data_IF_651472323627
#
_entry.id   IF_651472323627
#
_cell.length_a   1.000
_cell.length_b   1.000
_cell.length_c   1.000
_cell.angle_alpha   90.00
_cell.angle_beta   90.00
_cell.angle_gamma   90.00
#
_symmetry.space_group_name_H-M   'P 1'
#
loop_
_entity.id
_entity.type
_entity.pdbx_description
1 polymer ?
#
# COMPACT_ATOMS: atom_id res chain seq x y z
N UNK A 1 47.33 21.80 -69.47
CA UNK A 1 46.19 22.72 -69.16
C UNK A 1 45.77 21.56 -67.67
N UNK A 2 45.34 21.64 -66.79
CA UNK A 2 44.99 21.10 -66.15
C UNK A 2 43.37 21.49 -66.31
N UNK A 3 42.52 20.60 -66.24
CA UNK A 3 41.26 20.36 -65.18
C UNK A 3 40.35 19.11 -65.24
N UNK A 4 40.56 18.11 -64.37
CA UNK A 4 39.17 17.45 -64.21
C UNK A 4 38.47 17.56 -63.21
N UNK A 5 36.87 17.65 -63.68
CA UNK A 5 35.74 18.06 -62.91
C UNK A 5 35.66 16.73 -62.66
N UNK A 6 35.63 16.80 -60.80
CA UNK A 6 35.11 15.42 -60.52
C UNK A 6 34.05 16.18 -59.43
N UNK A 7 32.61 15.44 -60.15
CA UNK A 7 31.30 16.14 -59.45
C UNK A 7 30.43 15.28 -58.88
N UNK A 8 31.19 14.78 -57.59
CA UNK A 8 30.21 13.57 -56.65
C UNK A 8 29.56 14.41 -55.58
N UNK A 9 27.84 13.99 -55.74
CA UNK A 9 27.08 14.44 -54.92
C UNK A 9 25.47 14.34 -55.30
N UNK A 10 24.82 13.25 -54.70
CA UNK A 10 24.06 13.63 -53.72
C UNK A 10 23.54 12.38 -52.79
N UNK A 11 25.09 11.89 -52.36
CA UNK A 11 24.54 11.23 -51.05
C UNK A 11 24.97 11.99 -49.67
N UNK A 12 25.37 12.76 -49.72
CA UNK A 12 25.86 13.69 -48.39
C UNK A 12 24.83 13.77 -47.49
N UNK A 13 22.94 14.54 -48.45
CA UNK A 13 22.58 15.07 -47.93
C UNK A 13 21.34 14.07 -47.29
N UNK A 14 21.67 12.73 -48.09
CA UNK A 14 20.67 11.57 -46.83
C UNK A 14 21.49 10.84 -45.63
N UNK A 15 22.96 11.06 -45.80
CA UNK A 15 23.25 10.09 -44.68
C UNK A 15 22.90 11.11 -43.26
N UNK A 16 22.81 12.70 -43.97
CA UNK A 16 22.49 13.71 -42.59
C UNK A 16 20.93 13.66 -41.86
N UNK A 17 20.06 13.41 -42.78
CA UNK A 17 18.64 13.21 -42.53
C UNK A 17 18.60 11.71 -42.10
N UNK A 18 19.40 10.64 -42.61
CA UNK A 18 19.25 9.51 -40.94
C UNK A 18 19.96 9.43 -39.84
N UNK A 19 20.73 10.53 -39.65
CA UNK A 19 21.30 11.09 -38.59
C UNK A 19 20.58 11.99 -37.95
N UNK A 20 19.68 12.50 -38.93
CA UNK A 20 18.88 13.48 -37.68
C UNK A 20 17.42 12.71 -37.19
N UNK A 21 16.86 11.96 -38.02
CA UNK A 21 15.96 10.45 -37.42
C UNK A 21 16.65 10.03 -36.40
N UNK A 22 17.72 9.67 -36.63
CA UNK A 22 18.38 8.45 -35.64
C UNK A 22 18.36 9.22 -34.01
N UNK A 23 18.79 10.47 -34.07
CA UNK A 23 19.27 11.28 -32.71
C UNK A 23 17.05 11.09 -32.25
N UNK A 24 16.49 11.69 -33.07
CA UNK A 24 15.05 12.01 -32.61
C UNK A 24 14.21 10.57 -32.05
N UNK A 25 14.92 9.81 -32.73
CA UNK A 25 14.51 8.02 -32.12
C UNK A 25 14.65 7.81 -30.87
N UNK A 26 16.24 8.17 -30.75
CA UNK A 26 17.15 7.99 -29.34
C UNK A 26 16.08 9.08 -28.23
N UNK A 27 16.47 10.34 -28.65
CA UNK A 27 15.96 11.05 -27.41
C UNK A 27 14.57 10.80 -27.38
N UNK A 28 13.53 10.56 -28.14
CA UNK A 28 12.04 9.96 -27.63
C UNK A 28 12.35 9.05 -26.89
N UNK A 29 13.47 7.72 -27.27
CA UNK A 29 13.64 6.48 -26.28
C UNK A 29 13.74 7.13 -24.53
N UNK A 30 14.87 7.71 -24.94
CA UNK A 30 15.62 7.83 -23.28
C UNK A 30 14.78 9.04 -22.91
N UNK A 31 13.83 9.95 -23.73
CA UNK A 31 13.07 10.67 -22.84
C UNK A 31 11.71 9.77 -22.00
N UNK A 32 10.94 9.44 -23.21
CA UNK A 32 10.20 8.26 -22.61
C UNK A 32 10.98 7.08 -21.75
N UNK A 33 11.13 6.29 -22.10
CA UNK A 33 12.17 5.49 -20.60
C UNK A 33 12.31 6.33 -19.10
N UNK A 34 12.96 7.30 -19.36
CA UNK A 34 13.02 8.45 -18.14
C UNK A 34 11.55 8.85 -17.56
N UNK A 35 10.65 9.42 -18.11
CA UNK A 35 9.19 9.95 -18.00
C UNK A 35 8.59 8.54 -17.27
N UNK A 36 8.51 7.76 -17.96
CA UNK A 36 8.13 6.36 -17.81
C UNK A 36 8.49 6.24 -16.37
N UNK A 37 9.24 5.40 -16.23
CA UNK A 37 9.56 5.17 -14.86
C UNK A 37 9.50 6.20 -13.86
N UNK A 38 9.56 7.66 -13.81
CA UNK A 38 9.00 8.40 -12.79
C UNK A 38 7.42 8.65 -12.74
N UNK A 39 6.43 8.84 -13.34
CA UNK A 39 5.01 8.30 -13.33
C UNK A 39 4.88 7.56 -12.80
N UNK A 40 5.55 6.69 -12.96
CA UNK A 40 5.07 5.14 -11.94
C UNK A 40 5.66 4.73 -10.94
N UNK A 41 6.14 6.13 -10.04
CA UNK A 41 5.90 5.99 -8.69
C UNK A 41 5.24 6.92 -8.15
N UNK A 42 4.01 5.72 -7.93
CA UNK A 42 2.50 6.28 -7.22
C UNK A 42 2.76 6.03 -5.62
N UNK A 43 2.82 6.99 -5.09
CA UNK A 43 3.04 7.30 -3.64
C UNK A 43 2.27 5.60 -3.10
N UNK A 44 2.50 5.03 -2.72
CA UNK A 44 1.97 3.80 -1.89
C UNK A 44 0.41 4.27 -1.38
N UNK A 45 0.84 5.41 -0.58
CA UNK A 45 -0.53 5.94 0.14
C UNK A 45 -1.54 6.03 -0.70
N UNK A 46 -1.25 6.56 -1.62
CA UNK A 46 -2.66 6.99 -2.44
C UNK A 46 -3.55 5.55 -2.87
N UNK A 47 -3.17 4.81 -2.96
CA UNK A 47 -3.74 3.47 -2.99
C UNK A 47 -3.78 3.05 -1.54
N UNK A 48 -3.40 3.00 -0.45
CA UNK A 48 -3.73 2.75 1.18
C UNK A 48 -4.50 3.15 1.50
N UNK A 49 -4.27 4.42 1.55
CA UNK A 49 -5.33 5.37 2.65
C UNK A 49 -6.89 5.18 2.24
N UNK A 50 -6.83 5.54 1.23
CA UNK A 50 -8.57 5.26 0.39
C UNK A 50 -8.87 4.11 0.48
N UNK A 51 -8.14 3.19 0.50
CA UNK A 51 -8.75 1.56 0.99
C UNK A 51 -8.79 1.18 2.17
N UNK A 52 -8.14 1.40 2.60
CA UNK A 52 -8.37 1.47 4.56
C UNK A 52 -9.30 2.35 5.26
N UNK A 53 -9.56 3.85 4.13
CA UNK A 53 -11.06 4.69 4.79
C UNK A 53 -11.92 4.04 4.14
N UNK A 54 -12.56 3.19 3.46
CA UNK A 54 -13.32 2.46 2.42
C UNK A 54 -14.02 1.43 3.62
N UNK A 55 -12.98 0.93 3.81
CA UNK A 55 -12.81 -0.58 4.84
C UNK A 55 -13.23 -0.16 6.69
N UNK A 56 -13.22 1.80 6.85
CA UNK A 56 -13.89 2.22 8.12
C UNK A 56 -12.55 3.09 8.91
N UNK A 57 -11.37 2.90 8.31
CA UNK A 57 -10.07 3.89 9.31
C UNK A 57 -10.63 5.14 9.13
N UNK A 58 -10.99 5.67 10.37
CA UNK A 58 -11.13 7.49 10.40
C UNK A 58 -10.12 8.07 11.23
N UNK A 59 -9.21 8.72 10.61
CA UNK A 59 -8.05 8.70 10.69
C UNK A 59 -8.47 10.74 11.48
N UNK A 60 -7.79 11.47 12.46
CA UNK A 60 -8.52 12.69 12.80
C UNK A 60 -7.18 13.69 12.85
N UNK A 61 -6.81 15.09 12.59
CA UNK A 61 -5.82 15.80 12.91
C UNK A 61 -4.92 15.45 13.90
N UNK A 62 -5.02 14.96 14.92
CA UNK A 62 -3.93 14.58 15.20
C UNK A 62 -3.26 13.10 15.08
N UNK A 63 -3.57 12.31 13.87
CA UNK A 63 -3.53 11.04 13.75
C UNK A 63 -2.48 11.31 12.48
N UNK A 64 -1.49 11.07 12.69
CA UNK A 64 0.24 11.31 11.65
C UNK A 64 0.00 9.75 10.47
N UNK A 65 0.11 10.18 9.47
CA UNK A 65 0.30 8.91 8.83
C UNK A 65 2.09 8.96 8.31
N UNK A 66 2.30 7.93 8.80
CA UNK A 66 4.15 7.80 9.30
C UNK A 66 4.78 7.01 7.45
N UNK A 67 3.90 6.14 7.37
CA UNK A 67 4.32 5.22 6.37
C UNK A 67 2.96 4.60 5.65
N UNK A 68 2.83 4.02 4.14
CA UNK A 68 2.08 3.46 3.57
C UNK A 68 2.87 2.28 2.35
N UNK A 69 1.96 1.10 2.71
CA UNK A 69 2.83 0.14 1.68
C UNK A 69 1.36 -0.64 0.82
N UNK A 70 1.49 -0.83 -0.28
CA UNK A 70 0.74 -0.99 -1.12
C UNK A 70 0.95 -2.75 -1.83
N UNK A 71 0.19 -3.43 -1.63
CA UNK A 71 0.42 -4.99 -2.03
C UNK A 71 -0.39 -5.03 -3.20
N UNK A 72 -0.91 -4.77 -4.67
CA UNK A 72 -1.48 -5.17 -5.29
C UNK A 72 -1.00 -7.20 -5.86
N UNK A 73 -2.03 -7.58 -5.39
CA UNK A 73 -1.98 -9.11 -6.07
C UNK A 73 -3.44 -9.48 -6.40
N UNK A 74 -3.80 -10.06 -7.47
CA UNK A 74 -5.08 -10.94 -7.64
C UNK A 74 -4.96 -12.27 -7.12
N UNK A 75 -5.82 -12.64 -6.27
CA UNK A 75 -7.42 -12.00 -6.74
C UNK A 75 -7.46 -11.00 -5.71
N UNK A 76 -6.45 -10.55 -4.80
CA UNK A 76 -6.69 -9.82 -3.45
C UNK A 76 -5.12 -9.06 -3.23
N UNK A 77 -5.64 -7.46 -3.39
CA UNK A 77 -5.26 -6.16 -2.91
C UNK A 77 -5.17 -6.48 -1.34
N UNK A 78 -3.89 -5.50 -1.16
CA UNK A 78 -4.25 -5.22 0.46
C UNK A 78 -3.13 -3.94 0.79
N UNK A 79 -2.96 -3.04 1.45
CA UNK A 79 -2.48 -2.27 2.08
C UNK A 79 -2.39 -1.97 3.54
N UNK A 80 -1.29 -1.49 3.93
CA UNK A 80 -0.75 -1.28 5.28
C UNK A 80 -0.40 0.30 5.36
N UNK A 81 -0.96 0.77 6.20
CA UNK A 81 -0.65 2.01 7.05
C UNK A 81 -0.35 1.88 8.06
N UNK A 82 0.91 2.94 8.42
CA UNK A 82 1.21 3.06 9.70
C UNK A 82 1.12 4.79 10.37
N UNK A 83 0.23 4.38 11.43
CA UNK A 83 -0.24 5.90 12.13
C UNK A 83 0.43 5.64 13.15
N UNK A 84 0.97 7.15 13.63
CA UNK A 84 1.02 7.59 14.74
C UNK A 84 0.13 8.35 15.42
N UNK A 85 -0.14 8.22 16.55
CA UNK A 85 -0.73 9.14 17.12
C UNK A 85 -0.16 9.83 18.92
N UNK A 86 -0.63 11.06 19.07
CA UNK A 86 0.20 11.66 19.98
C UNK A 86 0.03 11.23 21.39
N UNK A 87 -0.93 10.37 21.85
CA UNK A 87 -1.10 9.75 23.43
C UNK A 87 -1.73 8.48 23.17
N UNK A 88 -2.53 7.95 23.81
CA UNK A 88 -3.17 6.90 24.64
C UNK A 88 -4.55 7.06 24.10
N UNK A 89 -5.06 8.47 24.81
CA UNK A 89 -6.39 8.94 24.44
C UNK A 89 -6.57 8.97 23.01
N UNK A 90 -5.80 9.43 22.27
CA UNK A 90 -5.53 9.53 20.53
C UNK A 90 -6.10 8.11 20.08
N UNK A 91 -5.37 7.08 20.47
CA UNK A 91 -5.46 5.86 19.92
C UNK A 91 -6.83 5.62 20.38
N UNK A 92 -7.41 5.26 21.38
CA UNK A 92 -8.75 4.48 21.95
C UNK A 92 -9.75 5.63 20.69
N UNK A 93 -9.51 6.22 20.94
CA UNK A 93 -10.90 7.68 20.16
C UNK A 93 -10.29 6.86 18.50
N UNK A 94 -9.17 6.65 18.01
CA UNK A 94 -8.88 5.88 16.65
C UNK A 94 -9.80 4.76 16.04
N UNK A 95 -9.32 4.19 17.68
CA UNK A 95 -10.00 2.46 17.33
C UNK A 95 -11.50 2.35 17.55
N UNK A 96 -11.99 3.63 18.81
CA UNK A 96 -13.92 3.74 18.52
C UNK A 96 -14.11 4.30 17.08
N UNK A 97 -13.59 5.09 16.70
CA UNK A 97 -13.52 6.08 15.42
C UNK A 97 -14.06 5.16 14.37
N UNK A 98 -13.23 4.09 14.26
CA UNK A 98 -12.87 3.34 13.09
C UNK A 98 -13.68 2.14 13.28
N UNK A 99 -14.32 1.70 13.91
CA UNK A 99 -15.28 0.82 14.19
C UNK A 99 -14.61 -0.22 14.72
N UNK A 100 -13.47 -0.83 14.87
CA UNK A 100 -13.07 -1.86 15.16
C UNK A 100 -13.12 -2.47 16.48
N UNK A 101 -12.96 -3.77 16.57
CA UNK A 101 -12.84 -4.67 17.71
C UNK A 101 -12.23 -5.36 18.38
N UNK A 102 -11.68 -5.35 19.28
CA UNK A 102 -10.43 -6.69 19.59
C UNK A 102 -11.52 -8.55 18.99
N UNK A 103 -10.31 -8.92 18.41
CA UNK A 103 -10.01 -10.44 17.96
C UNK A 103 -10.94 -11.18 19.21
N UNK A 104 -11.89 -11.87 19.03
CA UNK A 104 -12.92 -13.41 19.84
C UNK A 104 -12.73 -14.14 18.97
N UNK A 105 -12.24 -15.05 19.25
CA UNK A 105 -12.26 -16.26 18.88
C UNK A 105 -13.24 -16.87 19.74
N UNK A 106 -14.77 -17.58 19.13
CA UNK A 106 -15.88 -18.40 19.60
C UNK A 106 -15.86 -19.78 18.70
N UNK A 107 -15.62 -21.01 19.88
CA UNK A 107 -15.19 -22.42 18.98
C UNK A 107 -16.43 -22.98 20.17
N UNK A 108 -17.20 -23.97 19.33
CA UNK A 108 -17.91 -24.98 19.73
C UNK A 108 -16.68 -26.17 20.27
N UNK A 109 -16.76 -26.36 21.74
CA UNK A 109 -16.26 -28.03 21.45
C UNK A 109 -17.47 -28.42 22.52
N UNK A 110 -16.68 -29.72 22.24
CA UNK A 110 -17.63 -30.63 22.97
C UNK A 110 -16.78 -31.99 24.10
N UNK A 111 -16.68 -31.76 25.07
CA UNK A 111 -15.75 -32.51 25.97
C UNK A 111 -16.56 -34.10 26.17
N UNK A 112 -16.11 -35.15 25.89
CA UNK A 112 -16.27 -36.50 26.19
C UNK A 112 -17.49 -36.87 25.02
N UNK A 113 -17.50 -36.39 24.79
CA UNK A 113 -19.09 -36.61 23.84
C UNK A 113 -20.63 -36.22 24.49
N UNK A 114 -20.24 -35.22 25.45
CA UNK A 114 -21.09 -34.08 25.95
C UNK A 114 -21.51 -33.05 25.01
N UNK A 115 -22.72 -32.12 25.63
CA UNK A 115 -23.32 -30.91 25.14
C UNK A 115 -22.32 -30.23 24.91
N UNK A 116 -22.69 -29.85 23.61
CA UNK A 116 -21.60 -28.41 22.91
C UNK A 116 -21.30 -27.29 23.69
N UNK A 117 -20.71 -26.59 24.20
CA UNK A 117 -19.95 -25.41 25.18
C UNK A 117 -19.45 -24.48 24.12
N UNK A 118 -19.74 -23.08 24.36
CA UNK A 118 -18.99 -22.59 23.72
C UNK A 118 -17.87 -21.92 24.35
N UNK A 119 -16.90 -21.64 24.07
CA UNK A 119 -15.50 -21.27 24.80
C UNK A 119 -15.07 -20.31 23.93
N UNK A 120 -14.78 -19.25 24.27
CA UNK A 120 -14.68 -18.10 24.02
C UNK A 120 -12.79 -17.24 24.47
N UNK A 121 -12.19 -17.49 23.10
CA UNK A 121 -10.26 -17.13 23.75
C UNK A 121 -10.77 -15.38 23.22
N UNK A 122 -9.96 -15.04 23.43
CA UNK A 122 -9.23 -13.33 23.80
C UNK A 122 -7.97 -13.19 23.55
N UNK A 123 -7.53 -13.40 22.23
CA UNK A 123 -5.91 -13.69 21.80
C UNK A 123 -5.06 -12.41 22.60
N UNK A 124 -5.86 -11.42 22.24
CA UNK A 124 -4.75 -10.04 22.69
C UNK A 124 -4.60 -10.36 24.47
N UNK A 125 -5.18 -10.91 25.16
CA UNK A 125 -5.11 -11.38 26.59
C UNK A 125 -3.65 -11.87 26.96
N UNK A 126 -3.14 -13.01 25.92
CA UNK A 126 -2.44 -14.09 25.74
C UNK A 126 -0.99 -13.36 24.82
N UNK A 127 -0.94 -12.03 24.22
CA UNK A 127 -0.14 -11.74 22.64
C UNK A 127 0.52 -10.19 23.49
N UNK A 128 1.43 -10.19 23.31
CA UNK A 128 2.48 -8.67 23.23
C UNK A 128 1.49 -7.54 22.47
N UNK A 129 1.45 -8.26 21.21
CA UNK A 129 0.84 -7.05 20.38
C UNK A 129 -0.95 -7.09 20.28
N UNK A 130 -1.24 -6.02 20.38
CA UNK A 130 -2.50 -5.87 20.48
C UNK A 130 -3.10 -5.72 19.24
N UNK A 131 -4.52 -6.50 19.06
CA UNK A 131 -5.49 -6.65 17.86
C UNK A 131 -6.93 -6.65 17.50
N UNK A 132 -7.14 -5.46 16.72
CA UNK A 132 -8.25 -4.90 16.84
C UNK A 132 -9.10 -5.07 14.78
N UNK A 133 -9.87 -5.94 15.16
CA UNK A 133 -10.78 -5.93 13.44
C UNK A 133 -11.67 -5.34 13.03
N UNK A 134 -12.00 -5.07 12.00
CA UNK A 134 -13.66 -4.96 11.64
C UNK A 134 -13.76 -5.77 9.79
N UNK A 135 -14.61 -6.21 10.29
CA UNK A 135 -15.36 -7.43 9.11
C UNK A 135 -16.11 -6.28 8.18
N UNK A 136 -16.11 -5.74 6.91
CA UNK A 136 -17.45 -5.52 6.44
C UNK A 136 -18.16 -6.47 5.50
N UNK A 137 -19.54 -6.19 5.43
CA UNK A 137 -20.52 -7.55 4.83
C UNK A 137 -20.12 -8.17 3.87
N UNK A 138 -18.91 -7.84 2.71
CA UNK A 138 -18.14 -8.17 1.42
C UNK A 138 -17.31 -9.26 1.84
N UNK A 139 -17.03 -9.17 3.06
CA UNK A 139 -15.86 -9.93 3.87
C UNK A 139 -14.36 -9.67 3.85
N UNK A 140 -14.33 -8.09 3.08
CA UNK A 140 -13.06 -7.50 3.07
C UNK A 140 -12.75 -7.16 4.96
N UNK A 141 -11.78 -7.16 4.84
CA UNK A 141 -11.09 -6.78 6.53
C UNK A 141 -10.29 -5.51 6.69
N UNK A 142 -10.65 -4.63 8.16
CA UNK A 142 -9.84 -3.79 8.34
C UNK A 142 -9.55 -4.42 9.90
N UNK A 143 -8.08 -4.23 9.78
CA UNK A 143 -6.89 -5.08 10.84
C UNK A 143 -6.31 -3.85 11.44
N UNK A 144 -6.12 -3.37 13.31
CA UNK A 144 -5.49 -2.36 13.34
C UNK A 144 -4.58 -3.38 14.71
N UNK A 145 -3.37 -2.93 14.53
CA UNK A 145 -2.71 -3.42 15.64
C UNK A 145 -1.38 -2.79 16.06
N UNK A 146 -0.88 -2.85 17.60
CA UNK A 146 -0.36 -2.01 18.12
C UNK A 146 0.61 -2.76 18.75
N UNK A 147 1.92 -3.21 19.54
CA UNK A 147 2.83 -3.12 20.75
C UNK A 147 2.62 -2.15 22.01
N UNK A 148 2.21 -2.73 22.75
CA UNK A 148 1.96 -1.84 23.95
C UNK A 148 3.21 -1.36 24.73
N UNK A 149 4.38 -2.44 24.61
CA UNK A 149 5.98 -2.24 25.15
C UNK A 149 7.06 -1.41 24.32
N UNK A 150 6.50 -1.40 22.86
CA UNK A 150 6.91 -0.19 21.91
C UNK A 150 7.22 0.88 22.01
N UNK A 151 7.51 1.82 22.46
CA UNK A 151 7.42 2.91 21.91
C UNK A 151 6.03 4.20 22.54
N UNK A 152 5.53 3.59 23.41
CA UNK A 152 3.81 3.72 24.01
C UNK A 152 2.96 3.68 23.32
N UNK A 153 2.63 2.73 22.55
CA UNK A 153 2.01 2.15 21.26
C UNK A 153 1.06 3.42 20.79
N UNK A 154 1.88 4.39 20.47
CA UNK A 154 1.58 5.23 20.11
C UNK A 154 1.66 5.49 18.13
N UNK A 155 2.31 4.15 17.89
CA UNK A 155 2.08 3.69 16.79
C UNK A 155 1.81 2.49 16.13
N UNK A 156 0.54 2.98 15.25
CA UNK A 156 -0.30 1.35 14.90
C UNK A 156 -0.08 1.17 13.21
N UNK A 157 -0.17 -0.16 13.21
CA UNK A 157 -0.29 -0.41 11.77
C UNK A 157 -1.20 -0.95 11.73
N UNK A 158 -2.52 -0.22 10.47
CA UNK A 158 -3.88 -0.39 9.86
C UNK A 158 -3.05 -1.80 8.37
N UNK A 159 -3.69 -2.50 8.97
CA UNK A 159 -3.75 -3.43 7.33
C UNK A 159 -5.41 -3.61 6.97
N UNK A 160 -5.50 -3.18 6.26
CA UNK A 160 -6.42 -3.08 4.87
C UNK A 160 -6.56 -4.10 3.66
N UNK A 161 -7.69 -5.41 4.35
CA UNK A 161 -7.62 -6.75 3.23
C UNK A 161 -8.85 -6.64 2.24
N UNK A 162 -8.53 -6.13 1.03
CA UNK A 162 -9.24 -7.03 -0.17
C UNK A 162 -9.64 -8.73 -0.41
N UNK A 163 -10.55 -9.05 -0.29
CA UNK A 163 -10.90 -10.49 -0.61
C UNK A 163 -11.45 -10.76 -1.45
#
# INVERSE_FOLDING_TARGET
MRDRLKTQGPQVRNGWLWLGCGVIVVALLVTGMFTVSRVFHNDPCDSALPLASELGLHLSDDDDVVSCEWHSSFPDSSGTVMVRTASHTTREALLERSGVREEIDRRRVSLDGGPFREEMRRPNLERSEQVYIATAPNGHQLRISYDEGVESGCLLTVRAIQV
#
